data_IF_434262746899
#
_entry.id   IF_434262746899
#
_cell.length_a   1.000
_cell.length_b   1.000
_cell.length_c   1.000
_cell.angle_alpha   90.00
_cell.angle_beta   90.00
_cell.angle_gamma   90.00
#
_symmetry.space_group_name_H-M   'P 1'
#
loop_
_entity.id
_entity.type
_entity.pdbx_description
1 polymer ?
#
# COMPACT_ATOMS: atom_id res chain seq x y z
N UNK A 1 34.35 -33.69 -25.41
CA UNK A 1 32.94 -33.99 -25.12
C UNK A 1 32.29 -33.04 -25.66
N UNK A 2 31.41 -33.20 -26.90
CA UNK A 2 30.62 -32.07 -27.15
C UNK A 2 29.82 -31.65 -26.18
N UNK A 3 29.71 -29.99 -25.49
CA UNK A 3 28.55 -29.75 -24.67
C UNK A 3 28.34 -28.04 -25.11
N UNK A 4 26.75 -28.51 -25.24
CA UNK A 4 25.73 -27.15 -25.60
C UNK A 4 25.32 -26.60 -24.12
N UNK A 5 25.46 -24.95 -24.20
CA UNK A 5 25.03 -24.40 -22.94
C UNK A 5 23.70 -23.56 -23.43
N UNK A 6 22.76 -23.94 -23.43
CA UNK A 6 21.01 -22.99 -23.69
C UNK A 6 21.39 -22.58 -22.63
N UNK A 7 20.96 -20.80 -22.84
CA UNK A 7 20.58 -19.97 -22.26
C UNK A 7 19.73 -19.70 -22.86
N UNK A 8 18.09 -19.50 -22.02
CA UNK A 8 16.98 -19.34 -22.12
C UNK A 8 16.85 -17.42 -21.90
N UNK A 9 16.89 -16.32 -22.84
CA UNK A 9 16.82 -15.21 -22.21
C UNK A 9 15.55 -14.43 -21.93
N UNK A 10 14.48 -14.90 -22.31
CA UNK A 10 12.70 -14.99 -22.86
C UNK A 10 12.19 -16.17 -23.24
N UNK A 11 10.74 -16.18 -21.97
CA UNK A 11 10.35 -17.13 -22.93
C UNK A 11 10.52 -17.94 -24.33
N UNK A 12 11.13 -18.86 -25.11
CA UNK A 12 10.82 -19.65 -25.97
C UNK A 12 12.09 -18.96 -27.15
N UNK A 13 13.07 -17.71 -26.44
CA UNK A 13 14.12 -17.50 -27.12
C UNK A 13 15.28 -18.29 -25.87
N UNK A 14 16.00 -19.17 -27.47
CA UNK A 14 17.23 -19.27 -26.43
C UNK A 14 18.67 -18.69 -27.41
N UNK A 15 19.46 -18.86 -26.44
CA UNK A 15 20.89 -18.73 -27.13
C UNK A 15 21.73 -20.05 -26.55
N UNK A 16 21.85 -20.50 -27.82
CA UNK A 16 23.26 -21.66 -27.68
C UNK A 16 24.49 -21.68 -27.76
N UNK A 17 25.03 -22.12 -26.93
CA UNK A 17 26.81 -22.35 -27.32
C UNK A 17 27.50 -23.59 -27.28
N UNK A 18 27.70 -23.90 -28.38
CA UNK A 18 27.84 -25.22 -28.64
C UNK A 18 29.72 -25.06 -28.24
N UNK A 19 30.07 -26.23 -27.18
CA UNK A 19 31.72 -26.14 -27.37
C UNK A 19 32.40 -27.02 -27.28
N UNK A 20 33.58 -27.86 -27.30
CA UNK A 20 33.96 -29.17 -26.76
C UNK A 20 34.95 -29.00 -25.64
N UNK A 21 34.44 -29.49 -25.05
CA UNK A 21 35.42 -29.65 -23.59
C UNK A 21 36.26 -30.56 -23.58
N UNK A 22 37.51 -30.74 -23.66
CA UNK A 22 38.50 -31.72 -23.24
C UNK A 22 38.74 -31.66 -22.24
N UNK A 23 39.22 -33.05 -21.34
CA UNK A 23 39.84 -33.66 -20.10
C UNK A 23 40.40 -34.34 -20.46
N UNK A 24 42.01 -34.66 -19.98
CA UNK A 24 43.03 -35.34 -20.60
C UNK A 24 42.90 -36.27 -19.33
N UNK A 25 42.35 -36.67 -18.32
CA UNK A 25 42.62 -36.90 -17.03
C UNK A 25 41.45 -37.71 -16.19
N UNK A 26 40.24 -36.99 -16.47
CA UNK A 26 38.86 -37.49 -15.56
C UNK A 26 37.75 -37.52 -16.72
N UNK A 27 36.62 -38.54 -16.29
CA UNK A 27 35.38 -38.31 -16.68
C UNK A 27 35.18 -37.85 -15.88
N UNK A 28 34.41 -36.48 -16.92
CA UNK A 28 33.30 -35.39 -16.29
C UNK A 28 32.29 -35.63 -16.13
N UNK A 29 31.72 -37.08 -16.68
CA UNK A 29 30.40 -37.36 -15.79
C UNK A 29 30.15 -38.33 -14.92
N UNK A 30 31.83 -38.50 -14.27
CA UNK A 30 31.54 -39.11 -13.34
C UNK A 30 32.63 -38.52 -11.83
N UNK A 31 32.18 -39.12 -10.84
CA UNK A 31 33.38 -38.21 -9.66
C UNK A 31 34.14 -39.39 -9.84
N UNK A 32 34.65 -39.08 -8.65
CA UNK A 32 36.45 -39.98 -8.44
C UNK A 32 35.42 -41.27 -7.93
N UNK A 33 34.45 -41.72 -7.48
CA UNK A 33 33.55 -42.71 -6.44
C UNK A 33 32.77 -43.56 -7.46
N UNK A 34 32.65 -42.80 -8.65
CA UNK A 34 32.24 -43.53 -9.52
C UNK A 34 30.88 -42.96 -9.95
N UNK A 35 30.02 -42.24 -9.71
CA UNK A 35 28.75 -41.78 -9.08
C UNK A 35 28.64 -40.83 -10.21
N UNK A 36 27.32 -40.81 -11.09
CA UNK A 36 26.95 -39.92 -11.94
C UNK A 36 26.74 -38.53 -11.72
N UNK A 37 27.92 -37.60 -12.32
CA UNK A 37 27.92 -35.90 -11.60
C UNK A 37 26.32 -35.38 -12.42
N UNK A 38 24.89 -35.86 -12.32
CA UNK A 38 23.67 -34.63 -12.25
C UNK A 38 23.27 -34.10 -11.54
N UNK A 39 22.82 -32.86 -11.65
CA UNK A 39 22.45 -32.13 -10.63
C UNK A 39 22.16 -30.96 -10.56
N UNK A 40 21.62 -30.07 -10.21
CA UNK A 40 21.90 -28.39 -10.60
C UNK A 40 22.93 -27.51 -9.77
N UNK A 41 23.17 -26.33 -10.08
CA UNK A 41 24.10 -26.12 -10.15
C UNK A 41 23.97 -23.95 -9.96
N UNK A 42 24.29 -23.44 -8.92
CA UNK A 42 23.80 -22.10 -8.35
C UNK A 42 25.32 -21.51 -8.60
N UNK A 43 25.15 -20.56 -9.59
CA UNK A 43 26.22 -19.58 -9.89
C UNK A 43 25.89 -17.94 -10.37
N UNK A 44 27.33 -16.89 -10.73
CA UNK A 44 27.22 -16.50 -11.79
C UNK A 44 27.76 -16.98 -13.45
N UNK A 45 26.96 -16.54 -14.24
CA UNK A 45 27.83 -15.83 -15.56
C UNK A 45 28.18 -14.64 -15.81
N UNK A 46 29.08 -14.32 -16.32
CA UNK A 46 30.07 -13.35 -16.00
C UNK A 46 30.16 -13.39 -17.88
N UNK A 47 29.45 -12.62 -18.43
CA UNK A 47 29.78 -12.02 -19.87
C UNK A 47 30.09 -10.92 -20.12
N UNK A 48 31.98 -11.58 -20.98
CA UNK A 48 32.37 -9.67 -21.05
C UNK A 48 31.90 -9.43 -22.57
N UNK A 49 31.67 -8.52 -23.21
CA UNK A 49 32.07 -7.93 -24.62
C UNK A 49 32.57 -6.84 -24.27
N UNK A 50 33.80 -6.74 -25.01
CA UNK A 50 34.60 -5.39 -25.03
C UNK A 50 35.22 -5.48 -26.52
N UNK A 51 34.97 -4.92 -27.34
CA UNK A 51 35.75 -4.62 -28.60
C UNK A 51 35.69 -6.56 -29.51
N UNK A 52 37.01 -6.97 -29.71
CA UNK A 52 37.56 -8.00 -30.17
C UNK A 52 37.47 -8.87 -29.30
N UNK A 53 37.39 -8.78 -27.53
CA UNK A 53 37.53 -9.83 -26.60
C UNK A 53 35.80 -10.12 -26.29
N UNK A 54 35.74 -11.73 -26.25
CA UNK A 54 34.26 -11.81 -26.06
C UNK A 54 35.15 -12.96 -24.59
N UNK A 55 34.06 -12.87 -23.61
CA UNK A 55 34.79 -13.93 -22.70
C UNK A 55 33.28 -14.18 -22.07
N UNK A 56 33.16 -15.69 -21.37
CA UNK A 56 32.32 -15.87 -21.10
C UNK A 56 32.52 -16.96 -20.04
N UNK A 57 32.96 -16.71 -18.76
CA UNK A 57 33.00 -17.27 -17.81
C UNK A 57 31.83 -18.01 -16.48
N UNK A 58 31.63 -18.87 -16.11
CA UNK A 58 30.77 -19.55 -15.23
C UNK A 58 31.44 -20.10 -14.18
N UNK A 59 30.82 -19.62 -12.64
CA UNK A 59 31.22 -19.77 -11.50
C UNK A 59 30.05 -20.10 -10.66
N UNK A 60 29.84 -21.67 -10.39
CA UNK A 60 29.07 -21.83 -9.23
C UNK A 60 29.30 -22.94 -8.52
N UNK A 61 28.32 -23.13 -7.42
CA UNK A 61 28.80 -24.73 -6.28
C UNK A 61 27.43 -25.64 -6.56
N UNK A 62 27.57 -26.58 -6.51
CA UNK A 62 26.79 -27.66 -7.03
C UNK A 62 25.61 -27.61 -5.70
N UNK A 63 24.12 -27.50 -5.53
CA UNK A 63 22.98 -27.45 -5.24
C UNK A 63 22.86 -28.99 -4.77
N UNK A 64 22.71 -29.32 -3.44
CA UNK A 64 22.48 -30.49 -2.77
C UNK A 64 20.99 -30.90 -3.20
N UNK A 65 20.53 -32.23 -3.87
CA UNK A 65 19.52 -32.41 -4.91
C UNK A 65 17.83 -32.40 -3.88
N UNK A 66 17.82 -32.12 -3.28
CA UNK A 66 16.32 -32.26 -2.40
C UNK A 66 15.57 -31.31 -1.95
N UNK A 67 15.91 -30.20 -1.95
CA UNK A 67 15.32 -28.75 -1.47
C UNK A 67 15.00 -27.68 -2.23
N UNK A 68 15.47 -27.58 -3.19
CA UNK A 68 15.04 -26.59 -4.15
C UNK A 68 14.46 -26.78 -5.68
N UNK A 69 13.05 -26.81 -5.64
CA UNK A 69 12.48 -26.98 -7.14
C UNK A 69 12.92 -25.55 -8.04
N UNK A 70 12.52 -25.42 -8.72
CA UNK A 70 12.75 -24.44 -9.87
C UNK A 70 11.79 -23.17 -9.19
N UNK A 71 10.80 -23.48 -8.87
CA UNK A 71 9.70 -22.63 -8.32
C UNK A 71 10.32 -22.24 -7.00
N UNK A 72 11.38 -22.77 -6.09
CA UNK A 72 11.91 -21.33 -5.36
C UNK A 72 12.62 -20.05 -5.71
N UNK A 73 13.20 -20.28 -6.69
CA UNK A 73 13.97 -18.71 -7.55
C UNK A 73 13.02 -17.67 -7.75
N UNK A 74 11.95 -17.90 -7.33
CA UNK A 74 11.03 -16.30 -6.76
C UNK A 74 12.02 -15.16 -6.53
N UNK A 75 11.98 -14.35 -7.34
CA UNK A 75 12.62 -12.92 -7.20
C UNK A 75 11.51 -12.08 -6.13
N UNK A 76 12.00 -11.59 -4.95
CA UNK A 76 11.08 -11.10 -3.69
C UNK A 76 10.16 -10.09 -4.56
N UNK A 77 10.53 -9.38 -5.85
CA UNK A 77 10.27 -8.65 -6.44
C UNK A 77 8.83 -9.42 -7.35
N UNK A 78 8.97 -10.26 -7.67
CA UNK A 78 7.54 -11.17 -8.26
C UNK A 78 6.54 -11.24 -7.11
N UNK A 79 7.17 -11.71 -5.99
CA UNK A 79 6.48 -12.03 -4.78
C UNK A 79 5.68 -10.71 -4.25
N UNK A 80 6.44 -9.80 -4.51
CA UNK A 80 5.99 -8.06 -4.49
C UNK A 80 4.45 -8.15 -4.98
N UNK A 81 4.79 -8.40 -6.14
CA UNK A 81 3.83 -8.05 -7.72
C UNK A 81 2.43 -8.94 -7.47
N UNK A 82 2.85 -10.05 -6.72
CA UNK A 82 2.39 -11.04 -6.87
C UNK A 82 0.89 -10.49 -5.93
N UNK A 83 1.82 -10.55 -4.34
CA UNK A 83 1.04 -10.01 -2.86
C UNK A 83 0.12 -9.04 -3.84
N UNK A 84 0.37 -7.93 -3.99
CA UNK A 84 0.07 -6.57 -4.91
C UNK A 84 -1.66 -7.18 -5.42
N UNK A 85 -1.22 -8.56 -6.40
CA UNK A 85 -2.06 -8.34 -7.46
C UNK A 85 -3.00 -9.41 -6.79
N UNK A 86 -2.89 -9.91 -5.49
CA UNK A 86 -3.45 -10.71 -5.00
C UNK A 86 -4.79 -9.74 -3.96
N UNK A 87 -3.59 -8.93 -3.37
CA UNK A 87 -4.55 -8.10 -2.63
C UNK A 87 -4.26 -6.40 -2.61
N UNK A 88 -4.88 -5.73 -3.50
CA UNK A 88 -4.50 -4.07 -4.08
C UNK A 88 -4.07 -4.11 -3.17
N UNK A 89 -3.31 -2.96 -2.43
CA UNK A 89 -3.51 -2.10 -1.76
C UNK A 89 -4.60 -0.52 -2.36
N UNK A 90 -5.58 -0.59 -1.34
CA UNK A 90 -6.29 -0.20 -1.06
C UNK A 90 -7.06 1.19 -0.22
N UNK A 91 -7.17 2.33 -0.42
CA UNK A 91 -7.48 3.46 0.78
C UNK A 91 -9.27 2.91 1.03
N UNK A 92 -9.23 2.53 2.48
CA UNK A 92 -11.31 2.60 2.74
C UNK A 92 -11.06 4.06 3.21
N UNK A 93 -12.05 4.80 2.57
CA UNK A 93 -12.30 6.20 2.97
C UNK A 93 -13.78 6.38 3.47
N UNK A 94 -14.25 6.72 4.52
CA UNK A 94 -16.02 6.90 4.95
C UNK A 94 -15.79 8.40 5.00
N UNK A 95 -16.76 8.99 4.66
CA UNK A 95 -17.41 10.32 3.95
C UNK A 95 -18.80 10.82 5.18
N UNK A 96 -18.25 11.54 6.30
CA UNK A 96 -19.64 11.94 7.23
C UNK A 96 -19.88 13.68 6.84
N UNK A 97 -20.94 13.62 6.62
CA UNK A 97 -21.49 15.29 6.43
C UNK A 97 -22.30 15.76 7.54
N UNK A 98 -22.17 16.68 8.34
CA UNK A 98 -22.73 17.49 9.15
C UNK A 98 -23.26 18.60 8.38
N UNK A 99 -24.65 18.60 8.38
CA UNK A 99 -25.34 19.92 8.06
C UNK A 99 -26.26 21.09 9.28
N UNK A 100 -26.05 22.02 9.47
CA UNK A 100 -26.75 22.18 10.78
C UNK A 100 -28.01 22.15 10.10
N UNK A 101 -28.38 22.51 9.26
CA UNK A 101 -30.12 22.42 8.64
C UNK A 101 -30.34 21.40 7.49
N UNK A 102 -31.62 20.83 7.33
CA UNK A 102 -31.69 19.73 6.03
C UNK A 102 -31.74 20.58 4.85
N UNK A 103 -31.12 19.86 4.30
CA UNK A 103 -30.78 20.79 2.90
C UNK A 103 -30.53 19.40 2.12
N UNK A 104 -30.46 19.45 0.46
CA UNK A 104 -30.37 18.81 -0.67
C UNK A 104 -28.54 19.01 -0.85
N UNK A 105 -27.70 17.79 -0.97
CA UNK A 105 -26.31 18.05 -1.39
C UNK A 105 -25.74 17.55 -2.69
N UNK A 106 -25.31 18.13 -3.75
CA UNK A 106 -24.67 17.03 -4.68
C UNK A 106 -23.12 16.96 -3.87
N UNK A 107 -22.64 15.55 -3.95
CA UNK A 107 -21.25 15.85 -3.38
C UNK A 107 -20.27 14.78 -5.19
N UNK A 108 -19.64 15.43 -5.38
CA UNK A 108 -18.87 14.80 -6.29
C UNK A 108 -17.61 14.48 -5.71
N UNK A 109 -16.88 13.34 -6.15
CA UNK A 109 -16.01 12.47 -5.92
C UNK A 109 -14.88 12.42 -7.23
N UNK A 110 -13.72 13.28 -7.68
CA UNK A 110 -13.10 12.89 -8.32
C UNK A 110 -11.53 12.54 -8.06
N UNK A 111 -11.12 11.27 -8.69
CA UNK A 111 -9.80 10.61 -8.29
C UNK A 111 -9.41 11.25 -9.66
N UNK A 112 -7.54 11.38 -9.34
CA UNK A 112 -6.71 11.82 -9.93
C UNK A 112 -6.30 10.31 -11.15
N UNK A 113 -5.52 10.58 -12.42
CA UNK A 113 -5.58 9.82 -12.97
C UNK A 113 -5.01 8.30 -12.52
N UNK A 114 -4.02 8.47 -11.62
CA UNK A 114 -3.34 7.54 -10.65
C UNK A 114 -3.99 6.96 -9.84
N UNK A 115 -4.98 6.86 -9.85
CA UNK A 115 -6.32 6.29 -8.64
C UNK A 115 -7.75 5.68 -9.15
N UNK A 116 -8.08 4.88 -9.28
CA UNK A 116 -9.31 4.12 -9.38
C UNK A 116 -10.15 3.86 -8.19
N UNK A 117 -11.61 4.05 -8.43
CA UNK A 117 -12.49 3.84 -7.77
C UNK A 117 -13.13 2.50 -7.97
N UNK A 118 -12.53 1.52 -6.88
CA UNK A 118 -13.06 0.11 -7.04
C UNK A 118 -14.72 -0.05 -5.94
N UNK A 119 -14.68 0.58 -4.93
CA UNK A 119 -16.25 0.19 -4.02
C UNK A 119 -16.51 1.45 -4.29
N UNK A 120 -18.04 1.44 -4.20
CA UNK A 120 -18.40 3.24 -3.46
C UNK A 120 -20.04 2.23 -3.11
N UNK A 121 -20.15 2.83 -1.74
CA UNK A 121 -21.84 2.65 -0.65
C UNK A 121 -22.37 4.03 -0.10
N UNK A 122 -23.42 4.49 -0.08
CA UNK A 122 -24.44 3.99 -0.95
C UNK A 122 -23.84 3.90 -2.97
N UNK A 123 -24.67 3.18 -3.95
CA UNK A 123 -24.07 3.25 -5.14
C UNK A 123 -23.73 4.58 -6.04
N UNK A 124 -22.55 5.10 -6.47
CA UNK A 124 -22.32 6.61 -6.88
C UNK A 124 -22.63 6.91 -8.15
N UNK A 125 -23.36 7.77 -8.95
CA UNK A 125 -23.85 8.09 -10.27
C UNK A 125 -21.82 8.33 -11.16
N UNK A 126 -22.28 7.65 -12.12
CA UNK A 126 -20.72 7.82 -12.91
C UNK A 126 -21.24 8.86 -13.65
N UNK A 127 -20.13 9.84 -13.68
CA UNK A 127 -20.24 11.02 -14.61
C UNK A 127 -19.34 10.97 -15.29
N UNK A 128 -18.14 11.31 -14.80
CA UNK A 128 -16.97 10.42 -16.13
C UNK A 128 -15.75 9.26 -15.81
N UNK A 129 -14.90 9.32 -16.24
CA UNK A 129 -14.05 8.31 -15.90
C UNK A 129 -13.28 8.84 -14.47
N UNK A 130 -13.09 8.09 -13.77
CA UNK A 130 -12.60 8.13 -11.75
C UNK A 130 -13.27 9.70 -11.28
N UNK A 131 -14.40 9.94 -12.18
CA UNK A 131 -15.47 10.75 -11.08
C UNK A 131 -16.88 10.52 -11.37
N UNK A 132 -17.40 10.60 -10.25
CA UNK A 132 -18.31 10.21 -9.74
C UNK A 132 -19.52 10.98 -8.55
N UNK A 133 -20.72 11.03 -8.44
CA UNK A 133 -21.60 12.05 -7.84
C UNK A 133 -23.01 11.24 -7.04
N UNK A 134 -22.54 11.81 -6.02
CA UNK A 134 -24.24 11.26 -4.53
C UNK A 134 -24.80 12.29 -4.53
N UNK A 135 -26.43 12.34 -5.10
CA UNK A 135 -26.95 13.32 -4.26
C UNK A 135 -27.59 12.76 -3.49
N UNK A 136 -27.66 13.65 -2.25
CA UNK A 136 -28.53 13.57 -1.11
C UNK A 136 -29.03 14.55 -0.14
N UNK A 137 -29.60 14.22 0.01
CA UNK A 137 -30.75 15.04 1.15
C UNK A 137 -29.70 14.31 2.77
N UNK A 138 -28.98 15.70 2.99
CA UNK A 138 -28.65 15.78 4.68
C UNK A 138 -29.09 16.05 5.84
N UNK A 139 -28.96 15.56 6.62
CA UNK A 139 -29.90 16.28 7.91
C UNK A 139 -28.80 16.44 9.28
N UNK A 140 -29.54 17.41 9.94
CA UNK A 140 -28.90 17.49 11.11
C UNK A 140 -28.64 16.49 12.00
N UNK A 141 -27.58 16.29 12.73
CA UNK A 141 -27.41 15.00 13.35
C UNK A 141 -26.16 13.43 12.41
N UNK A 142 -26.15 14.22 11.00
CA UNK A 142 -24.97 13.33 10.31
C UNK A 142 -25.73 12.00 9.84
N UNK A 143 -27.48 11.97 9.24
CA UNK A 143 -28.14 11.08 8.56
C UNK A 143 -27.71 11.91 6.77
N UNK A 144 -27.85 10.61 6.03
CA UNK A 144 -27.70 10.94 4.78
C UNK A 144 -28.46 9.66 4.18
N UNK A 145 -29.71 10.79 3.12
CA UNK A 145 -30.68 9.98 2.71
C UNK A 145 -30.20 10.02 1.74
N UNK A 146 -29.99 9.05 0.47
CA UNK A 146 -29.43 8.47 -1.07
C UNK A 146 -30.76 8.25 -1.92
N UNK A 147 -30.85 9.59 -2.39
CA UNK A 147 -31.88 8.66 -3.24
C UNK A 147 -32.30 8.06 -4.18
N UNK A 148 -31.33 7.33 -5.04
CA UNK A 148 -31.28 6.34 -6.37
C UNK A 148 -31.44 5.00 -5.34
N UNK A 149 -30.68 4.84 -3.96
CA UNK A 149 -31.04 3.83 -3.70
C UNK A 149 -32.35 3.65 -2.28
N UNK A 150 -32.92 4.53 -2.42
CA UNK A 150 -34.01 4.88 -1.15
C UNK A 150 -32.91 4.76 0.19
N UNK A 151 -31.82 4.84 0.25
CA UNK A 151 -31.06 4.40 1.65
C UNK A 151 -30.97 5.28 2.11
N UNK A 152 -30.80 5.27 3.72
CA UNK A 152 -30.56 6.08 5.07
C UNK A 152 -29.21 5.68 5.77
N UNK A 153 -28.02 6.25 5.52
CA UNK A 153 -26.42 6.08 5.85
C UNK A 153 -26.24 7.05 6.93
N UNK A 154 -25.38 6.69 7.52
CA UNK A 154 -24.65 7.78 8.51
C UNK A 154 -23.17 8.35 7.93
N UNK A 155 -22.78 7.82 6.64
CA UNK A 155 -21.36 8.00 6.37
C UNK A 155 -21.68 7.57 4.36
N UNK A 156 -21.23 8.30 3.84
CA UNK A 156 -20.74 7.11 2.26
C UNK A 156 -19.36 6.55 2.75
N UNK A 157 -19.25 5.18 2.04
CA UNK A 157 -17.97 4.40 1.88
C UNK A 157 -17.51 4.35 0.22
N UNK A 158 -16.58 4.65 0.37
CA UNK A 158 -15.69 4.54 -1.10
C UNK A 158 -14.44 4.14 -0.99
N UNK A 159 -13.94 3.47 -1.67
CA UNK A 159 -12.51 2.77 -1.87
C UNK A 159 -11.69 3.01 -3.28
N UNK A 160 -10.58 3.75 -2.73
CA UNK A 160 -9.61 4.04 -3.50
C UNK A 160 -8.26 3.55 -4.04
N UNK A 161 -8.18 2.81 -4.98
CA UNK A 161 -7.07 1.81 -5.27
C UNK A 161 -5.60 2.87 -6.11
N UNK A 162 -4.97 3.24 -5.74
CA UNK A 162 -3.42 3.45 -6.21
C UNK A 162 -2.81 2.81 -7.17
N UNK A 163 -2.57 3.12 -8.61
CA UNK A 163 -1.99 2.94 -9.23
C UNK A 163 -0.63 1.45 -8.74
N UNK A 164 -0.60 0.26 -9.33
CA UNK A 164 0.35 -0.19 -8.41
C UNK A 164 2.00 0.04 -8.40
N UNK A 165 2.38 0.90 -9.65
CA UNK A 165 3.37 1.33 -10.10
C UNK A 165 4.32 2.65 -9.20
N UNK A 166 2.84 3.09 -8.20
CA UNK A 166 3.40 4.21 -7.50
C UNK A 166 4.05 3.85 -6.17
N UNK A 167 3.27 3.45 -6.02
CA UNK A 167 3.34 2.54 -3.76
C UNK A 167 4.76 1.96 -3.74
N UNK A 168 5.62 2.18 -3.50
CA UNK A 168 6.99 1.95 -2.66
C UNK A 168 6.49 2.91 -1.30
N UNK A 169 6.19 1.61 -0.57
CA UNK A 169 6.10 2.18 1.32
C UNK A 169 6.89 2.41 2.19
N UNK A 170 8.43 2.81 1.84
CA UNK A 170 9.50 3.07 2.15
C UNK A 170 9.40 4.71 1.67
N UNK A 171 8.86 4.77 0.69
CA UNK A 171 8.88 6.39 0.29
C UNK A 171 7.42 6.91 0.69
N UNK A 172 6.61 6.15 1.12
CA UNK A 172 5.73 7.01 2.01
C UNK A 172 5.64 6.89 3.58
N UNK A 173 6.46 6.25 4.05
CA UNK A 173 6.72 6.19 5.67
C UNK A 173 7.64 5.73 5.81
N UNK A 174 8.61 6.60 6.51
CA UNK A 174 9.67 7.15 6.98
C UNK A 174 10.01 7.99 8.36
N UNK A 175 10.98 7.71 8.77
CA UNK A 175 10.96 8.19 10.53
C UNK A 175 11.16 9.39 10.63
N UNK A 176 12.06 10.06 8.97
CA UNK A 176 11.45 11.81 8.81
C UNK A 176 10.53 12.59 8.76
N UNK A 177 9.02 11.54 8.64
CA UNK A 177 7.56 11.96 8.12
C UNK A 177 6.58 11.14 8.90
N UNK A 178 7.01 10.16 9.09
CA UNK A 178 6.23 9.20 10.16
C UNK A 178 6.89 8.82 11.41
N UNK A 179 5.95 8.02 12.54
CA UNK A 179 6.49 7.78 13.85
C UNK A 179 6.19 6.03 13.68
N UNK A 180 6.62 5.20 14.67
CA UNK A 180 6.48 3.95 14.46
C UNK A 180 6.86 3.80 15.78
N UNK A 181 5.50 2.47 16.50
CA UNK A 181 5.67 1.91 17.78
C UNK A 181 4.63 0.75 17.88
N UNK A 182 4.69 -0.31 18.90
CA UNK A 182 4.44 -1.23 18.88
C UNK A 182 2.72 -1.77 18.76
N UNK A 183 1.87 -2.26 18.37
CA UNK A 183 0.80 -2.40 18.37
C UNK A 183 -0.25 -2.08 19.36
N UNK A 184 0.20 -2.61 20.76
CA UNK A 184 -0.11 -2.18 21.87
C UNK A 184 -0.55 -1.07 22.22
N UNK A 185 0.73 -0.05 21.56
CA UNK A 185 0.92 1.82 22.28
C UNK A 185 -0.11 1.88 21.22
N UNK A 186 -0.10 1.52 19.70
CA UNK A 186 -0.57 2.26 18.49
C UNK A 186 -2.05 2.35 18.62
N UNK A 187 -2.84 1.21 19.30
CA UNK A 187 -4.06 1.87 19.43
C UNK A 187 -4.39 2.89 20.55
N UNK A 188 -4.13 3.01 21.50
CA UNK A 188 -4.57 3.77 23.03
C UNK A 188 -4.15 5.18 22.15
N UNK A 189 -2.89 5.00 21.10
CA UNK A 189 -2.39 6.56 20.98
C UNK A 189 -3.06 7.15 19.97
N UNK A 190 -3.65 6.13 18.95
CA UNK A 190 -4.37 6.73 18.22
C UNK A 190 -5.87 7.09 18.31
N UNK A 191 -6.48 6.65 19.40
CA UNK A 191 -7.72 6.69 19.98
C UNK A 191 -7.66 8.08 20.84
N UNK A 192 -6.17 8.63 21.14
CA UNK A 192 -5.81 9.80 21.92
C UNK A 192 -5.98 11.02 20.58
N UNK A 193 -5.05 10.79 19.16
CA UNK A 193 -4.93 11.84 18.28
C UNK A 193 -6.35 11.90 17.85
N UNK A 194 -6.94 11.02 17.60
CA UNK A 194 -8.54 11.57 17.00
C UNK A 194 -9.30 11.88 17.96
N UNK A 195 -9.44 12.05 19.29
CA UNK A 195 -9.86 12.72 20.40
C UNK A 195 -9.48 14.34 20.32
N UNK A 196 -7.77 14.31 19.88
CA UNK A 196 -7.92 15.55 19.73
C UNK A 196 -8.02 16.16 18.53
N UNK A 197 -8.04 15.56 17.64
CA UNK A 197 -8.50 16.10 16.19
C UNK A 197 -10.16 16.58 16.46
N UNK A 198 -10.76 16.38 17.30
CA UNK A 198 -12.41 16.34 17.55
C UNK A 198 -13.40 15.41 17.23
N UNK A 199 -12.69 14.11 17.07
CA UNK A 199 -13.58 13.36 16.48
C UNK A 199 -14.70 12.93 17.54
N UNK A 200 -16.17 12.48 17.30
CA UNK A 200 -16.80 12.17 18.74
C UNK A 200 -16.16 10.51 19.19
N UNK A 201 -16.43 10.25 20.31
CA UNK A 201 -16.99 9.38 20.76
C UNK A 201 -16.93 7.79 19.87
N UNK A 202 -18.49 7.98 18.72
CA UNK A 202 -18.72 6.78 17.89
C UNK A 202 -17.80 6.81 17.10
N UNK A 203 -17.82 8.25 16.58
CA UNK A 203 -16.32 8.24 15.11
C UNK A 203 -15.43 7.45 15.63
N UNK A 204 -14.33 7.87 16.46
CA UNK A 204 -13.23 7.16 16.78
C UNK A 204 -13.52 6.02 17.42
N UNK A 205 -14.69 5.47 18.15
CA UNK A 205 -14.60 4.00 18.07
C UNK A 205 -14.82 2.49 16.95
N UNK A 206 -15.72 3.53 16.62
CA UNK A 206 -15.93 3.14 14.78
C UNK A 206 -14.65 3.09 13.96
N UNK A 207 -13.71 3.80 14.18
CA UNK A 207 -12.98 3.77 13.28
C UNK A 207 -11.75 2.53 13.42
N UNK A 208 -11.60 2.86 14.78
CA UNK A 208 -10.66 1.65 15.64
C UNK A 208 -10.94 0.02 15.25
N UNK A 209 -12.69 -0.05 15.34
CA UNK A 209 -12.98 -1.52 15.38
C UNK A 209 -13.18 -1.56 13.54
N UNK A 210 -13.29 -1.38 12.52
CA UNK A 210 -13.54 -1.22 11.33
C UNK A 210 -11.86 -1.50 11.10
N UNK A 211 -10.86 -1.02 11.46
CA UNK A 211 -9.76 -1.31 11.30
C UNK A 211 -8.60 -2.01 11.86
N UNK A 212 -9.50 -2.85 12.97
CA UNK A 212 -8.97 -3.66 14.37
C UNK A 212 -8.05 -4.73 13.36
N UNK A 213 -8.67 -5.47 12.69
CA UNK A 213 -8.14 -6.84 11.44
C UNK A 213 -6.95 -6.27 11.16
N UNK A 214 -6.34 -5.19 10.24
CA UNK A 214 -5.40 -4.57 9.35
C UNK A 214 -4.53 -4.29 10.68
N UNK A 215 -5.05 -3.06 11.46
CA UNK A 215 -3.67 -3.48 12.71
C UNK A 215 -3.28 -4.45 13.48
N UNK A 216 -4.17 -4.85 13.63
CA UNK A 216 -3.49 -6.53 14.59
C UNK A 216 -2.64 -6.97 13.63
N UNK A 217 -2.85 -7.18 12.48
CA UNK A 217 -2.06 -8.31 11.53
C UNK A 217 -0.39 -7.91 11.81
N UNK A 218 -0.04 -6.62 12.41
CA UNK A 218 1.91 -6.73 12.59
C UNK A 218 2.04 -6.25 14.05
N UNK A 219 2.73 -6.64 14.86
CA UNK A 219 3.45 -6.47 15.77
C UNK A 219 3.79 -5.10 15.94
N UNK A 220 4.45 -4.09 15.31
CA UNK A 220 5.18 -3.04 15.15
C UNK A 220 4.47 -2.35 13.93
N UNK A 221 4.24 -1.14 13.81
CA UNK A 221 2.94 0.06 13.12
C UNK A 221 4.10 0.90 12.95
N UNK A 222 4.38 1.26 11.88
CA UNK A 222 4.84 2.58 11.25
C UNK A 222 3.56 3.57 10.48
N UNK A 223 3.66 4.94 11.08
CA UNK A 223 2.43 5.16 10.01
C UNK A 223 2.33 6.40 10.39
N UNK A 224 1.46 7.72 9.37
CA UNK A 224 1.65 8.84 9.38
C UNK A 224 0.04 9.57 9.46
N UNK A 225 -0.38 10.51 9.10
CA UNK A 225 -1.79 11.36 8.18
C UNK A 225 -1.00 12.36 7.58
N UNK A 226 -1.60 12.16 6.24
CA UNK A 226 -1.10 12.99 5.08
C UNK A 226 -1.98 14.25 5.25
N UNK A 227 -1.49 15.25 5.03
CA UNK A 227 -1.71 16.48 4.74
C UNK A 227 -2.49 17.18 4.08
N UNK A 228 -3.99 17.98 4.11
CA UNK A 228 -4.40 18.07 2.91
C UNK A 228 -4.37 18.19 1.74
N UNK A 229 -3.61 18.96 1.46
CA UNK A 229 -3.26 19.08 -0.46
C UNK A 229 -2.28 17.61 -0.64
N UNK A 230 -1.42 16.92 0.12
CA UNK A 230 -1.43 15.42 -0.48
C UNK A 230 -2.77 14.69 -0.95
N UNK A 231 -4.00 14.35 0.15
CA UNK A 231 -5.25 14.22 -0.38
C UNK A 231 -5.72 14.54 -1.28
N UNK A 232 -6.22 15.71 -1.84
CA UNK A 232 -6.64 16.61 -2.25
C UNK A 232 -6.29 16.11 -4.20
N UNK A 233 -4.71 16.28 -4.03
CA UNK A 233 -4.21 15.74 -4.96
C UNK A 233 -4.34 14.21 -5.80
N UNK A 234 -4.40 13.35 -4.36
CA UNK A 234 -5.09 12.07 -5.38
C UNK A 234 -6.61 12.09 -5.58
N UNK A 235 -7.30 12.71 -4.76
CA UNK A 235 -8.82 12.78 -4.38
C UNK A 235 -9.68 13.88 -3.73
N UNK A 236 -9.97 14.58 -5.11
CA UNK A 236 -10.97 15.89 -4.98
C UNK A 236 -12.32 15.54 -4.40
N UNK A 237 -12.62 16.31 -3.43
CA UNK A 237 -13.92 16.42 -2.82
C UNK A 237 -14.68 17.81 -3.02
N UNK A 238 -15.70 17.74 -3.60
CA UNK A 238 -16.18 19.19 -4.22
C UNK A 238 -17.87 18.59 -3.44
N UNK A 239 -18.61 19.60 -3.25
CA UNK A 239 -20.22 19.90 -2.47
C UNK A 239 -20.68 21.46 -3.62
N UNK A 240 -21.52 21.58 -3.44
CA UNK A 240 -22.61 21.93 -3.44
C UNK A 240 -22.68 23.28 -2.74
N UNK A 241 -22.77 22.68 -1.50
CA UNK A 241 -23.33 24.01 -0.28
C UNK A 241 -21.33 24.20 0.18
N UNK A 242 -21.21 25.23 0.63
CA UNK A 242 -19.88 26.00 1.47
C UNK A 242 -19.71 25.29 2.68
N UNK A 243 -18.00 24.44 2.21
CA UNK A 243 -18.02 23.73 3.54
C UNK A 243 -16.98 23.43 4.11
N UNK A 244 -16.83 23.21 5.53
CA UNK A 244 -15.65 23.14 6.06
C UNK A 244 -15.16 21.39 6.34
N UNK A 245 -13.68 21.34 5.28
CA UNK A 245 -13.53 20.23 5.25
C UNK A 245 -12.72 19.67 6.36
N UNK A 246 -12.55 18.63 6.90
CA UNK A 246 -11.82 18.08 7.77
C UNK A 246 -11.16 16.09 7.32
N UNK A 247 -10.04 16.42 6.99
CA UNK A 247 -9.61 14.93 6.14
C UNK A 247 -8.49 14.16 6.56
N UNK A 248 -9.14 13.28 7.29
CA UNK A 248 -8.58 12.39 8.38
C UNK A 248 -7.68 11.56 7.35
N UNK A 249 -6.86 11.19 6.72
CA UNK A 249 -6.15 10.34 5.75
C UNK A 249 -4.85 9.61 6.46
N UNK A 250 -5.16 8.70 7.48
CA UNK A 250 -3.94 7.71 7.78
C UNK A 250 -3.37 7.06 7.14
N UNK A 251 -1.95 6.60 7.08
CA UNK A 251 -1.31 5.80 5.78
C UNK A 251 -0.38 5.16 6.71
N UNK A 252 -0.36 3.98 7.00
CA UNK A 252 0.73 2.93 7.75
C UNK A 252 1.09 1.42 7.50
N UNK A 253 1.74 1.00 7.81
CA UNK A 253 2.25 -0.38 7.29
C UNK A 253 3.11 -0.83 8.88
N UNK A 254 3.15 -2.63 8.43
CA UNK A 254 4.01 -3.58 9.38
C UNK A 254 5.27 -2.66 9.16
N UNK A 255 5.58 -3.18 10.56
CA UNK A 255 7.67 -3.22 10.68
C UNK A 255 7.78 -4.48 10.88
N UNK A 256 9.29 -5.01 10.42
CA UNK A 256 9.49 -6.31 11.46
C UNK A 256 10.15 -5.69 12.21
N UNK A 257 10.37 -6.70 13.09
CA UNK A 257 11.51 -6.11 14.43
C UNK A 257 13.16 -5.70 14.16
N UNK A 258 13.05 -5.76 12.68
CA UNK A 258 14.92 -5.41 12.29
C UNK A 258 14.58 -3.64 11.97
N UNK A 259 13.35 -3.95 11.63
CA UNK A 259 13.19 -2.43 10.53
C UNK A 259 12.43 -1.68 11.94
N UNK A 260 12.34 -2.12 13.59
CA UNK A 260 11.95 -0.94 13.92
C UNK A 260 12.93 0.00 14.62
N UNK A 261 14.15 -0.42 14.43
CA UNK A 261 15.56 0.31 14.91
C UNK A 261 15.69 1.17 14.11
N UNK A 262 15.21 1.77 12.65
CA UNK A 262 15.08 2.66 11.61
C UNK A 262 14.54 3.58 12.21
N UNK A 263 13.55 3.71 13.16
CA UNK A 263 12.39 5.00 13.71
C UNK A 263 13.45 5.00 14.96
N UNK A 264 14.21 5.04 15.12
CA UNK A 264 14.88 5.70 16.20
C UNK A 264 14.95 6.99 16.07
N UNK A 265 13.99 7.45 17.03
CA UNK A 265 14.29 8.67 17.77
C UNK A 265 12.41 9.32 16.68
N UNK A 266 11.40 8.69 16.78
CA UNK A 266 10.10 8.41 15.84
C UNK A 266 9.55 7.62 16.65
N UNK A 267 9.25 7.88 17.65
CA UNK A 267 8.98 6.59 18.64
C UNK A 267 7.46 7.16 19.00
N UNK A 268 6.92 6.56 20.08
CA UNK A 268 5.68 6.48 20.73
C UNK A 268 5.78 7.99 21.17
N UNK A 269 7.12 8.62 21.96
CA UNK A 269 7.61 9.56 22.98
C UNK A 269 6.85 10.81 21.98
N UNK A 270 7.98 11.00 20.48
CA UNK A 270 7.63 11.92 20.00
C UNK A 270 6.30 11.68 19.08
N UNK A 271 5.46 11.04 18.80
CA UNK A 271 4.46 10.91 18.49
C UNK A 271 3.43 11.74 19.26
N UNK A 272 3.49 11.33 20.96
CA UNK A 272 2.55 12.15 22.01
C UNK A 272 3.27 13.56 21.49
N UNK A 273 4.20 14.58 21.23
CA UNK A 273 4.30 15.36 21.21
C UNK A 273 3.99 16.28 20.03
N UNK A 274 4.03 15.27 18.87
CA UNK A 274 3.75 16.00 17.55
C UNK A 274 2.51 16.49 17.63
N UNK A 275 2.65 18.02 16.94
CA UNK A 275 0.83 18.95 16.57
C UNK A 275 -0.06 18.15 15.68
N UNK A 276 -0.87 17.50 15.87
CA UNK A 276 -1.90 16.99 14.87
C UNK A 276 -2.80 17.71 14.19
N UNK A 277 -2.89 18.50 15.05
CA UNK A 277 -3.92 19.65 14.63
C UNK A 277 -3.34 20.24 13.33
N UNK A 278 -2.08 20.25 13.13
CA UNK A 278 -1.13 21.06 12.09
C UNK A 278 -1.16 20.34 11.17
N UNK A 279 -0.67 19.17 11.17
CA UNK A 279 -0.42 18.17 10.28
C UNK A 279 -1.73 18.05 9.27
N UNK A 280 -2.89 18.10 9.85
CA UNK A 280 -4.10 17.80 9.21
C UNK A 280 -4.76 18.74 8.89
N UNK A 281 -4.60 20.27 8.93
CA UNK A 281 -5.08 21.12 9.01
C UNK A 281 -6.07 21.67 9.56
N UNK A 282 -6.37 21.02 10.72
CA UNK A 282 -7.60 21.29 11.34
C UNK A 282 -7.80 22.27 11.94
N UNK A 283 -8.85 22.97 11.72
CA UNK A 283 -9.46 24.15 12.44
C UNK A 283 -10.87 23.89 13.66
N UNK A 284 -11.19 25.07 14.25
CA UNK A 284 -12.11 25.37 15.35
C UNK A 284 -13.42 25.31 14.24
N UNK A 285 -13.42 25.72 13.27
CA UNK A 285 -14.66 25.96 12.49
C UNK A 285 -15.07 23.99 12.05
N UNK A 286 -13.78 22.91 12.33
CA UNK A 286 -14.70 21.75 12.10
C UNK A 286 -15.00 21.17 13.31
N UNK A 287 -15.15 21.91 14.50
CA UNK A 287 -16.42 21.36 15.82
C UNK A 287 -17.74 22.35 15.63
N UNK A 288 -18.03 23.19 14.68
CA UNK A 288 -18.86 24.49 14.86
C UNK A 288 -20.42 23.76 14.40
N UNK A 289 -21.06 23.26 15.19
CA UNK A 289 -22.01 22.75 14.51
C UNK A 289 -23.13 23.42 13.69
N UNK A 290 -23.14 24.96 13.59
CA UNK A 290 -23.66 25.96 13.14
C UNK A 290 -23.25 26.23 11.32
N UNK A 291 -21.96 25.31 10.98
CA UNK A 291 -21.39 25.33 9.84
C UNK A 291 -21.99 23.97 9.02
N UNK A 292 -21.85 24.30 8.16
CA UNK A 292 -22.09 22.99 7.35
C UNK A 292 -20.00 21.99 6.71
N UNK A 293 -20.93 20.73 7.66
CA UNK A 293 -19.06 20.25 7.91
C UNK A 293 -19.21 19.28 7.10
N UNK A 294 -17.55 18.74 6.50
CA UNK A 294 -17.35 17.03 6.14
C UNK A 294 -16.29 16.67 6.76
N UNK A 295 -16.58 15.64 7.38
CA UNK A 295 -15.41 14.30 7.65
C UNK A 295 -15.06 13.58 7.20
N UNK A 296 -13.98 13.71 6.36
CA UNK A 296 -13.52 12.07 5.97
C UNK A 296 -12.47 11.70 6.85
N UNK A 297 -12.64 10.63 6.79
CA UNK A 297 -11.77 9.30 7.71
C UNK A 297 -11.04 8.18 6.36
N UNK A 298 -9.88 7.80 5.96
CA UNK A 298 -9.35 7.30 5.42
C UNK A 298 -8.12 6.63 5.91
N UNK A 299 -8.30 5.24 5.70
CA UNK A 299 -7.05 4.40 5.98
C UNK A 299 -6.53 3.79 4.63
N UNK A 300 -5.12 3.59 4.81
CA UNK A 300 -4.31 3.14 3.71
C UNK A 300 -3.17 2.26 4.44
N UNK A 301 -3.52 0.92 4.46
CA UNK A 301 -2.12 -0.23 4.14
C UNK A 301 -1.48 -0.08 3.17
N UNK A 302 0.17 0.24 3.00
CA UNK A 302 0.67 0.08 2.33
C UNK A 302 1.50 -0.82 2.81
N UNK A 303 1.78 -1.78 1.91
CA UNK A 303 2.73 -3.32 1.79
C UNK A 303 3.68 -3.49 0.80
#
# INVERSE_FOLDING_TARGET
MPATFNLELVPGQHVALDTTVSSDELDMARMEDGTMVDGMFWGKLNIVHDGDKHEMEFSGTRLQSDEYTPEFMFDSRVMTKLSIATKPTTAKCHLSILAPTQQYCDVVLTLSPLWKLAIAWPPAEAIAENKVKYFLRVHPGGALEHFESEMVSTALYYEAVPDPGMVDPNDYIAPRNGFAMSFRDFIPHLMNVLDQLGMSLHARTNFINNNMSAFSAHKNIAYRFLTPGKIAAAIDISLTTDCVFTRLFLIFRGLSDDDVGVFAGAGEKEANQANWRDIVGWSENSKDTTLFRLLETSVLEVT
#
